data_IF_887298746516
#
_entry.id   IF_887298746516
#
_cell.length_a   1.000
_cell.length_b   1.000
_cell.length_c   1.000
_cell.angle_alpha   90.00
_cell.angle_beta   90.00
_cell.angle_gamma   90.00
#
_symmetry.space_group_name_H-M   'P 1'
#
loop_
_entity.id
_entity.type
_entity.pdbx_description
1 polymer ?
#
# COMPACT_ATOMS: atom_id res chain seq x y z
N UNK A 1 1.35 30.43 -11.94
CA UNK A 1 1.60 29.21 -12.12
C UNK A 1 1.79 29.42 -13.95
N UNK A 2 1.71 28.52 -14.37
CA UNK A 2 2.28 28.51 -16.10
C UNK A 2 1.63 27.83 -16.59
N UNK A 3 0.97 27.98 -17.59
CA UNK A 3 0.38 27.04 -19.06
C UNK A 3 1.09 27.20 -20.06
N UNK A 4 1.41 25.90 -20.45
CA UNK A 4 2.00 26.10 -21.99
C UNK A 4 1.02 24.97 -23.08
N UNK A 5 0.80 26.02 -23.95
CA UNK A 5 -0.13 25.66 -25.00
C UNK A 5 0.65 24.57 -26.30
N UNK A 6 -0.24 24.59 -27.20
CA UNK A 6 0.09 23.84 -28.26
C UNK A 6 -0.27 25.02 -29.90
N UNK A 7 0.35 25.02 -30.89
CA UNK A 7 0.38 26.03 -31.67
C UNK A 7 -1.71 26.16 -32.02
N UNK A 8 -2.51 25.07 -31.98
CA UNK A 8 -4.02 25.04 -31.60
C UNK A 8 -4.57 25.71 -30.70
N UNK A 9 -3.47 26.26 -29.43
CA UNK A 9 -4.17 26.79 -27.76
C UNK A 9 -4.65 25.56 -27.36
N UNK A 10 -4.30 24.26 -27.69
CA UNK A 10 -4.29 23.68 -26.43
C UNK A 10 -3.37 23.67 -25.03
N UNK A 11 -4.13 23.40 -24.30
CA UNK A 11 -2.87 23.46 -22.68
C UNK A 11 -2.07 21.91 -23.24
N UNK A 12 -0.85 21.91 -23.25
CA UNK A 12 0.12 20.89 -23.29
C UNK A 12 0.86 20.22 -21.80
N UNK A 13 0.94 21.58 -21.45
CA UNK A 13 1.46 21.27 -19.67
C UNK A 13 1.18 22.20 -18.68
N UNK A 14 0.87 22.47 -17.12
CA UNK A 14 0.81 23.22 -16.24
C UNK A 14 1.72 23.10 -14.82
N UNK A 15 2.00 24.21 -15.10
CA UNK A 15 3.33 23.75 -14.24
C UNK A 15 3.25 25.33 -13.23
N UNK A 16 4.44 25.07 -11.76
CA UNK A 16 4.89 26.33 -11.20
C UNK A 16 5.99 25.96 -11.03
N UNK A 17 6.69 27.48 -10.54
CA UNK A 17 8.42 27.61 -10.56
C UNK A 17 8.33 27.73 -8.90
N UNK A 18 7.82 26.80 -7.98
CA UNK A 18 7.57 26.85 -6.66
C UNK A 18 7.68 25.36 -6.09
N UNK A 19 8.39 24.88 -5.15
CA UNK A 19 8.99 23.53 -4.50
C UNK A 19 7.42 23.31 -4.15
N UNK A 20 6.67 24.26 -3.29
CA UNK A 20 5.15 23.41 -3.00
C UNK A 20 4.38 23.73 -4.17
N UNK A 21 3.22 22.44 -4.33
CA UNK A 21 2.24 22.24 -5.66
C UNK A 21 1.45 23.26 -5.36
N UNK A 22 1.05 24.14 -6.00
CA UNK A 22 0.01 24.78 -5.67
C UNK A 22 -1.16 24.55 -6.27
N UNK A 23 -2.38 24.96 -5.45
CA UNK A 23 -3.70 24.66 -4.89
C UNK A 23 -3.99 23.87 -6.18
N UNK A 24 -3.88 24.93 -7.19
CA UNK A 24 -4.83 24.89 -8.77
C UNK A 24 -4.02 23.24 -9.30
N UNK A 25 -3.11 23.38 -9.12
CA UNK A 25 -1.98 22.10 -9.68
C UNK A 25 -2.34 20.66 -8.95
N UNK A 26 -2.89 20.45 -7.94
CA UNK A 26 -3.41 19.68 -6.76
C UNK A 26 -4.49 19.05 -6.75
N UNK A 27 -5.37 20.29 -7.66
CA UNK A 27 -6.99 20.34 -7.82
C UNK A 27 -6.36 19.22 -9.05
N UNK A 28 -5.60 19.62 -10.24
CA UNK A 28 -5.58 18.37 -11.47
C UNK A 28 -4.97 17.07 -11.26
N UNK A 29 -4.02 17.01 -10.43
CA UNK A 29 -3.27 16.00 -9.95
C UNK A 29 -4.65 15.60 -9.29
N UNK A 30 -5.69 15.39 -8.51
CA UNK A 30 -6.45 14.37 -7.62
C UNK A 30 -7.57 14.17 -8.36
N UNK A 31 -7.24 15.05 -9.60
CA UNK A 31 -8.19 14.81 -11.39
C UNK A 31 -7.98 13.45 -11.70
N UNK A 32 -7.17 13.74 -12.12
CA UNK A 32 -6.27 12.63 -13.13
C UNK A 32 -5.53 11.00 -12.46
N UNK A 33 -5.39 11.24 -10.63
CA UNK A 33 -4.91 10.43 -10.01
C UNK A 33 -5.93 9.37 -9.18
N UNK A 34 -6.51 10.19 -9.16
CA UNK A 34 -7.78 9.39 -8.04
C UNK A 34 -7.82 9.10 -7.14
N UNK A 35 -6.26 8.71 -6.31
CA UNK A 35 -6.03 8.24 -5.50
C UNK A 35 -4.27 8.08 -5.37
N UNK A 36 -3.79 7.55 -4.41
CA UNK A 36 -2.77 7.03 -4.60
C UNK A 36 -2.47 5.49 -5.38
N UNK A 37 -1.38 5.99 -6.81
CA UNK A 37 -0.87 5.14 -7.67
C UNK A 37 -0.39 4.41 -7.82
N UNK A 38 0.16 4.32 -6.31
CA UNK A 38 1.21 3.32 -5.96
C UNK A 38 0.16 1.68 -6.10
N UNK A 39 1.08 0.90 -7.37
CA UNK A 39 0.07 -0.34 -7.59
C UNK A 39 -0.48 -1.56 -6.66
N UNK A 40 -2.27 -1.47 -6.61
CA UNK A 40 -2.89 -2.18 -5.81
C UNK A 40 -3.28 -1.23 -4.33
N UNK A 41 -2.83 0.32 -3.99
CA UNK A 41 -2.88 0.60 -3.19
C UNK A 41 -4.60 1.56 -3.29
N UNK A 42 -4.75 2.16 -4.18
CA UNK A 42 -5.79 3.22 -4.47
C UNK A 42 -6.44 4.11 -3.45
N UNK A 43 -5.61 4.55 -1.82
CA UNK A 43 -5.73 4.97 -0.82
C UNK A 43 -6.09 6.49 -1.69
N UNK A 44 -7.35 6.67 -1.11
CA UNK A 44 -8.05 8.13 -1.18
C UNK A 44 -7.00 9.59 -1.17
N UNK A 45 -6.86 9.64 0.46
CA UNK A 45 -6.05 10.57 1.24
C UNK A 45 -4.13 10.44 0.41
N UNK A 46 -3.52 11.11 -0.25
CA UNK A 46 -2.41 11.83 -0.98
C UNK A 46 -1.99 12.57 -1.77
N UNK A 47 -0.28 12.97 -1.13
CA UNK A 47 0.37 13.56 -1.22
C UNK A 47 0.86 13.63 -2.49
N UNK A 48 1.09 15.39 -3.25
CA UNK A 48 1.82 15.35 -4.82
C UNK A 48 3.05 14.79 -4.45
N UNK A 49 3.89 13.60 -5.50
CA UNK A 49 5.20 13.41 -4.83
C UNK A 49 6.02 13.74 -6.35
N UNK A 50 7.25 14.82 -6.69
CA UNK A 50 8.00 15.08 -7.39
C UNK A 50 8.86 13.39 -7.67
N UNK A 51 8.82 12.89 -8.99
CA UNK A 51 9.23 11.99 -10.20
C UNK A 51 10.38 12.10 -10.01
N UNK A 52 11.30 13.14 -10.71
CA UNK A 52 12.08 14.22 -11.12
C UNK A 52 12.60 14.15 -9.31
N UNK A 53 13.32 14.51 -7.89
CA UNK A 53 12.97 15.02 -7.18
C UNK A 53 13.13 16.67 -7.75
N UNK A 54 12.02 17.60 -7.03
CA UNK A 54 12.91 19.04 -6.91
C UNK A 54 14.15 19.44 -6.59
N UNK A 55 14.66 18.89 -5.76
CA UNK A 55 16.14 19.23 -5.34
C UNK A 55 17.36 18.59 -6.16
N UNK A 56 16.57 17.82 -6.82
CA UNK A 56 17.84 17.31 -8.57
C UNK A 56 17.07 17.75 -9.73
N UNK A 57 16.83 19.62 -9.14
CA UNK A 57 16.14 20.12 -10.50
C UNK A 57 14.42 20.09 -11.27
N UNK A 58 13.80 18.99 -10.74
CA UNK A 58 12.65 18.31 -11.27
C UNK A 58 11.64 19.85 -10.93
N UNK A 59 11.23 19.74 -12.59
CA UNK A 59 9.83 20.78 -12.29
C UNK A 59 8.69 20.70 -11.57
N UNK A 60 8.09 20.95 -10.72
CA UNK A 60 6.60 21.06 -10.46
C UNK A 60 5.46 21.27 -11.24
N UNK A 61 5.22 20.35 -12.35
CA UNK A 61 4.41 20.28 -13.28
C UNK A 61 4.00 18.69 -13.35
N UNK A 62 2.52 19.09 -13.84
CA UNK A 62 1.87 17.79 -13.99
C UNK A 62 2.17 16.47 -14.14
N UNK A 63 3.26 16.57 -15.21
CA UNK A 63 3.67 15.80 -15.81
C UNK A 63 4.92 15.08 -15.19
N UNK A 64 5.68 15.73 -13.78
CA UNK A 64 6.84 15.31 -13.22
C UNK A 64 6.12 14.74 -11.49
N UNK A 65 4.94 14.76 -11.63
CA UNK A 65 3.98 14.60 -9.90
C UNK A 65 2.99 13.18 -10.28
N UNK A 66 2.98 12.83 -9.32
CA UNK A 66 2.02 11.56 -8.79
C UNK A 66 1.71 11.51 -7.62
N UNK A 67 0.05 10.97 -7.17
CA UNK A 67 -0.33 11.59 -6.21
C UNK A 67 0.21 9.77 -5.28
N UNK A 68 0.84 9.95 -4.27
CA UNK A 68 1.39 8.84 -3.61
C UNK A 68 0.54 9.09 -1.96
N UNK A 69 0.24 8.29 -1.26
CA UNK A 69 -0.23 8.12 0.40
C UNK A 69 1.12 8.20 1.05
N UNK A 70 0.85 8.96 2.65
CA UNK A 70 2.20 8.69 3.26
C UNK A 70 3.12 7.79 3.10
N UNK A 71 2.51 6.36 3.05
CA UNK A 71 3.42 4.95 2.99
C UNK A 71 4.31 4.95 1.42
N UNK A 72 3.41 5.00 0.51
CA UNK A 72 4.35 4.95 -0.43
C UNK A 72 5.04 5.93 -1.15
N UNK A 73 4.25 6.76 -0.53
CA UNK A 73 5.35 8.43 -0.81
C UNK A 73 6.95 8.00 0.17
N UNK A 74 7.08 7.93 1.34
CA UNK A 74 8.20 7.46 2.09
C UNK A 74 9.15 6.20 1.34
N UNK A 75 7.94 4.99 0.76
CA UNK A 75 8.58 4.13 -0.17
C UNK A 75 9.52 4.84 -1.16
N UNK A 76 8.93 5.79 -2.03
CA UNK A 76 9.56 5.84 -3.06
C UNK A 76 11.02 6.82 -2.87
N UNK A 77 10.62 7.97 -2.04
CA UNK A 77 11.19 8.64 -0.98
C UNK A 77 12.66 8.22 -0.40
N UNK A 78 12.72 7.03 0.43
CA UNK A 78 13.45 6.65 1.42
C UNK A 78 14.04 5.26 1.26
N UNK A 79 12.99 4.55 0.98
CA UNK A 79 12.86 2.99 0.83
C UNK A 79 14.11 2.46 -0.38
N UNK A 80 13.99 3.39 -1.06
CA UNK A 80 14.77 2.96 -2.56
C UNK A 80 13.58 2.33 -4.02
N UNK A 81 12.20 2.23 -3.54
CA UNK A 81 11.39 2.25 -4.84
C UNK A 81 11.48 3.37 -5.43
N UNK A 82 11.37 2.82 -7.05
CA UNK A 82 11.66 4.07 -7.80
C UNK A 82 10.62 4.04 -8.64
N UNK A 83 9.97 5.27 -9.63
CA UNK A 83 9.17 5.69 -10.20
C UNK A 83 9.28 6.46 -11.33
N UNK A 84 8.96 5.95 -12.17
CA UNK A 84 8.91 6.52 -13.57
C UNK A 84 7.44 6.85 -14.38
N UNK A 85 7.69 7.96 -15.08
CA UNK A 85 6.05 8.56 -15.47
C UNK A 85 6.43 8.21 -17.07
N UNK A 86 5.84 7.31 -17.65
CA UNK A 86 5.88 6.83 -19.46
C UNK A 86 5.16 8.32 -19.81
N UNK A 87 5.15 8.34 -21.11
CA UNK A 87 4.69 9.41 -21.81
C UNK A 87 2.97 9.40 -22.56
N UNK A 88 2.52 8.15 -21.95
CA UNK A 88 0.59 7.96 -21.86
C UNK A 88 0.26 8.56 -20.67
N UNK A 89 1.24 8.69 -19.44
CA UNK A 89 1.14 9.04 -17.78
C UNK A 89 0.95 7.56 -17.61
N UNK A 90 1.40 6.50 -17.64
CA UNK A 90 1.52 5.74 -16.49
C UNK A 90 3.15 5.78 -16.22
N UNK A 91 2.33 5.28 -15.02
CA UNK A 91 3.11 4.96 -14.04
C UNK A 91 4.15 3.58 -13.75
N UNK A 92 4.98 3.57 -13.69
CA UNK A 92 6.20 2.10 -13.64
C UNK A 92 6.84 2.53 -12.33
N UNK A 93 6.18 1.52 -11.21
CA UNK A 93 7.49 1.27 -10.47
C UNK A 93 8.24 -0.39 -10.19
N UNK A 94 9.33 0.16 -9.41
CA UNK A 94 10.49 -0.63 -9.29
C UNK A 94 10.33 -1.02 -8.05
N UNK A 95 11.49 -2.21 -7.70
CA UNK A 95 11.43 -2.46 -6.25
C UNK A 95 12.53 -2.19 -6.16
N UNK A 96 13.40 -1.94 -4.78
CA UNK A 96 14.74 -1.27 -4.24
C UNK A 96 15.71 -2.65 -5.12
N UNK A 97 15.14 -3.42 -5.65
CA UNK A 97 16.16 -4.95 -6.12
C UNK A 97 15.93 -4.59 -7.65
N UNK A 98 15.44 -3.07 -8.49
CA UNK A 98 15.24 -3.06 -9.87
C UNK A 98 13.92 -3.53 -10.76
N UNK A 99 13.76 -4.77 -9.59
CA UNK A 99 12.24 -5.44 -10.44
C UNK A 99 11.09 -4.49 -10.77
N UNK A 100 10.47 -4.84 -11.80
CA UNK A 100 8.84 -3.63 -11.87
C UNK A 100 7.69 -4.65 -11.09
N UNK A 101 7.37 -3.49 -10.45
CA UNK A 101 6.07 -4.01 -9.85
C UNK A 101 4.78 -3.99 -10.86
N UNK A 102 4.53 -4.99 -11.04
CA UNK A 102 3.03 -5.27 -11.94
C UNK A 102 1.69 -4.01 -11.29
N UNK A 103 1.32 -3.86 -11.81
CA UNK A 103 0.03 -3.40 -11.67
C UNK A 103 -1.16 -3.97 -10.99
N UNK A 104 -1.44 -5.10 -11.52
CA UNK A 104 -1.98 -5.76 -11.10
C UNK A 104 -0.80 -7.16 -10.75
N UNK A 105 -1.03 -7.60 -9.39
CA UNK A 105 -0.12 -8.92 -9.09
C UNK A 105 -0.56 -10.30 -9.76
N UNK A 106 0.06 -11.00 -10.62
CA UNK A 106 -0.18 -12.04 -11.59
C UNK A 106 -1.51 -13.17 -10.98
N UNK A 107 -2.54 -13.49 -11.11
CA UNK A 107 -3.05 -14.40 -10.42
C UNK A 107 -2.12 -15.70 -10.29
N UNK A 108 -2.54 -16.15 -8.58
CA UNK A 108 -1.58 -17.33 -8.32
C UNK A 108 -2.83 -18.45 -9.23
N UNK A 109 -1.26 -19.37 -9.79
CA UNK A 109 -1.82 -20.23 -9.92
C UNK A 109 -2.83 -21.58 -9.19
N UNK A 110 -4.47 -21.80 -8.92
CA UNK A 110 -4.61 -22.44 -7.88
C UNK A 110 -4.49 -23.74 -8.39
N UNK A 111 -4.97 -24.95 -7.57
CA UNK A 111 -4.85 -26.27 -8.16
C UNK A 111 -6.28 -26.44 -8.78
N UNK A 112 -6.85 -27.57 -9.41
CA UNK A 112 -8.11 -28.05 -9.77
C UNK A 112 -9.36 -28.25 -8.60
N UNK A 113 -8.80 -28.65 -7.72
CA UNK A 113 -9.59 -28.27 -6.61
C UNK A 113 -8.78 -27.43 -5.85
N UNK A 114 -9.21 -26.64 -5.56
CA UNK A 114 -8.31 -25.36 -3.64
C UNK A 114 -8.59 -25.90 -2.63
N UNK A 115 -9.79 -26.39 -2.67
CA UNK A 115 -10.28 -27.01 -1.01
C UNK A 115 -10.17 -27.91 -0.76
N UNK A 116 -9.90 -28.86 -1.68
CA UNK A 116 -9.05 -30.53 -1.23
C UNK A 116 -7.71 -30.08 -1.14
N UNK A 117 -6.96 -29.50 -1.87
CA UNK A 117 -5.62 -28.73 -1.62
C UNK A 117 -5.37 -28.39 0.19
N UNK A 118 -6.17 -27.44 0.26
CA UNK A 118 -5.91 -27.00 1.55
C UNK A 118 -6.41 -27.50 2.58
N UNK A 119 -7.96 -28.49 2.68
CA UNK A 119 -7.75 -29.13 3.71
C UNK A 119 -6.50 -30.24 3.64
N UNK A 120 -5.97 -31.06 2.90
CA UNK A 120 -4.99 -31.66 2.69
C UNK A 120 -3.45 -30.72 3.33
N UNK A 121 -3.36 -29.68 3.12
CA UNK A 121 -2.57 -29.43 4.11
C UNK A 121 -2.53 -29.03 5.16
N UNK A 122 -3.88 -28.80 5.65
CA UNK A 122 -4.07 -28.93 7.28
C UNK A 122 -4.42 -29.66 7.73
N UNK A 123 -4.25 -31.17 7.11
CA UNK A 123 -4.23 -32.52 8.04
C UNK A 123 -2.71 -32.98 7.86
N UNK A 124 -2.22 -32.29 7.20
CA UNK A 124 -0.75 -32.52 7.25
C UNK A 124 0.36 -31.97 8.14
N UNK A 125 -0.72 -30.68 8.90
CA UNK A 125 -0.29 -29.81 9.44
C UNK A 125 -0.68 -30.12 10.92
N UNK A 126 -1.32 -31.62 11.29
CA UNK A 126 -2.65 -31.93 12.33
C UNK A 126 -3.52 -30.45 12.31
N UNK A 127 -4.06 -29.68 11.61
CA UNK A 127 -4.75 -28.98 12.38
C UNK A 127 -6.40 -29.05 11.85
N UNK A 128 -6.93 -29.36 13.06
CA UNK A 128 -8.20 -29.92 12.74
C UNK A 128 -9.40 -28.84 12.87
N UNK A 129 -9.59 -28.19 11.66
CA UNK A 129 -10.56 -26.63 11.35
C UNK A 129 -12.05 -27.84 11.40
N UNK A 130 -12.68 -26.94 11.96
CA UNK A 130 -14.39 -27.91 12.49
C UNK A 130 -15.14 -26.20 12.21
N UNK A 131 -16.35 -27.11 11.94
CA UNK A 131 -17.31 -25.67 12.17
C UNK A 131 -17.27 -24.55 13.54
N UNK A 132 -16.58 -25.46 14.74
CA UNK A 132 -16.71 -24.28 15.59
C UNK A 132 -14.97 -23.95 15.95
N UNK A 133 -14.17 -24.19 15.07
CA UNK A 133 -12.90 -23.50 14.92
C UNK A 133 -12.62 -22.48 15.21
N UNK A 134 -13.95 -21.59 15.09
CA UNK A 134 -13.90 -19.72 15.18
C UNK A 134 -15.03 -19.35 16.18
N UNK A 135 -15.44 -20.57 16.63
CA UNK A 135 -16.30 -20.06 17.73
C UNK A 135 -15.49 -20.00 19.38
N UNK A 136 -15.77 -18.71 19.78
CA UNK A 136 -15.33 -18.69 20.89
C UNK A 136 -15.88 -19.70 22.39
N UNK A 137 -14.73 -20.46 22.56
CA UNK A 137 -15.46 -21.22 23.74
C UNK A 137 -16.30 -20.73 25.25
N UNK A 138 -16.27 -19.61 24.95
CA UNK A 138 -17.10 -18.24 26.37
C UNK A 138 -17.90 -18.57 26.03
N UNK A 139 -18.79 -18.77 27.02
CA UNK A 139 -20.39 -19.16 27.36
C UNK A 139 -21.02 -18.40 27.90
N UNK A 140 -20.20 -17.24 28.17
CA UNK A 140 -20.86 -16.21 29.18
C UNK A 140 -20.01 -15.94 30.43
N UNK A 141 -18.97 -16.81 31.00
CA UNK A 141 -18.67 -16.62 32.35
C UNK A 141 -17.52 -15.18 32.16
N UNK A 142 -17.14 -14.91 33.90
CA UNK A 142 -16.60 -14.18 33.71
C UNK A 142 -15.07 -13.59 33.00
N UNK A 143 -14.91 -13.21 32.34
CA UNK A 143 -13.23 -13.54 31.73
C UNK A 143 -12.19 -13.36 32.73
N UNK A 144 -11.36 -14.62 32.78
CA UNK A 144 -10.23 -14.14 33.78
C UNK A 144 -9.15 -12.94 33.64
N UNK A 145 -9.61 -12.15 34.32
CA UNK A 145 -8.54 -10.84 34.09
C UNK A 145 -6.96 -11.33 34.54
N UNK A 146 -6.91 -12.31 35.49
CA UNK A 146 -5.48 -12.69 35.68
C UNK A 146 -4.95 -13.37 34.70
N UNK A 147 -5.64 -14.74 34.11
CA UNK A 147 -5.30 -15.10 32.96
C UNK A 147 -4.55 -14.91 31.97
N UNK A 148 -5.84 -13.91 31.85
CA UNK A 148 -5.65 -13.01 30.18
C UNK A 148 -3.79 -12.01 30.49
N UNK A 149 -3.99 -11.38 31.96
CA UNK A 149 -3.09 -10.50 32.11
C UNK A 149 -1.58 -11.83 31.57
N UNK A 150 -1.80 -12.69 32.45
CA UNK A 150 -0.73 -13.59 32.33
C UNK A 150 -0.26 -14.36 30.85
N UNK A 151 -0.86 -14.37 29.86
CA UNK A 151 -1.01 -14.64 28.39
C UNK A 151 -0.60 -13.47 27.73
N UNK A 152 -0.93 -12.25 28.40
CA UNK A 152 -0.73 -11.87 26.90
C UNK A 152 0.07 -10.85 27.53
N UNK A 153 0.41 -10.42 28.69
CA UNK A 153 1.36 -9.33 28.80
C UNK A 153 3.38 -9.92 28.92
N UNK A 154 3.61 -9.45 27.87
CA UNK A 154 5.20 -9.70 27.70
C UNK A 154 5.64 -9.85 28.52
N UNK A 155 5.69 -9.37 30.07
CA UNK A 155 6.57 -9.97 31.27
C UNK A 155 6.15 -10.73 32.22
N UNK A 156 4.52 -11.59 31.87
CA UNK A 156 4.22 -12.35 32.41
C UNK A 156 4.89 -13.89 32.53
N UNK A 157 5.69 -14.06 33.19
CA UNK A 157 6.39 -15.54 33.25
C UNK A 157 5.45 -16.77 33.81
N UNK A 158 5.85 -17.58 33.14
CA UNK A 158 5.00 -18.94 33.13
C UNK A 158 5.81 -19.35 34.75
N UNK A 159 4.61 -18.85 35.78
CA UNK A 159 5.11 -20.27 36.96
C UNK A 159 4.63 -21.48 37.07
N UNK A 160 5.37 -22.34 36.49
CA UNK A 160 4.96 -23.80 36.43
C UNK A 160 3.71 -23.92 38.04
N UNK A 161 2.93 -23.92 38.10
CA UNK A 161 1.95 -24.64 39.15
C UNK A 161 0.92 -25.35 38.89
N UNK A 162 1.14 -26.72 39.38
CA UNK A 162 -0.10 -27.52 38.93
C UNK A 162 -1.02 -26.75 39.65
N UNK A 163 -2.28 -26.99 38.83
CA UNK A 163 -3.81 -27.19 39.05
C UNK A 163 -4.49 -28.24 39.54
N UNK A 164 -5.51 -27.71 40.82
CA UNK A 164 -6.83 -28.52 41.28
C UNK A 164 -7.45 -28.90 40.51
#
# INVERSE_FOLDING_TARGET
>A
MVMRHDADGRIVEIGARTRTIPPALRRALHHRDRGCRFPGCGRPVAVGHHIQHWAQGGPTTLSNLALLCRWHHRAVHEEGYQVDLEPDNTLRFRRPDGRLLPDVPPPVALPADPVQALRARHDTQGLRLHARTACPLWLGERVDVGWAIDVLHPLATRSAGSRP
#
